data_IF_974741972539
#
_entry.id   IF_974741972539
#
_cell.length_a   1.000
_cell.length_b   1.000
_cell.length_c   1.000
_cell.angle_alpha   90.00
_cell.angle_beta   90.00
_cell.angle_gamma   90.00
#
_symmetry.space_group_name_H-M   'P 1'
#
loop_
_entity.id
_entity.type
_entity.pdbx_description
1 polymer ?
#
# COMPACT_ATOMS: atom_id res chain seq x y z
N UNK A 1 10.68 -2.11 -5.09
CA UNK A 1 9.17 -1.99 -4.54
C UNK A 1 9.46 -2.61 -3.49
N UNK A 2 9.89 -3.85 -3.29
CA UNK A 2 9.77 -4.91 -2.18
C UNK A 2 10.63 -4.34 -0.99
N UNK A 3 11.75 -3.41 -1.24
CA UNK A 3 12.73 -3.44 -0.25
C UNK A 3 11.81 -2.10 0.34
N UNK A 4 11.11 -1.57 -0.10
CA UNK A 4 10.45 -0.37 0.63
C UNK A 4 9.63 -0.94 1.06
N UNK A 5 8.62 -1.61 0.33
CA UNK A 5 7.40 -2.11 1.02
C UNK A 5 8.19 -2.96 3.10
N UNK A 6 9.17 -3.47 2.91
CA UNK A 6 9.92 -4.08 4.03
C UNK A 6 9.94 -2.69 4.94
N UNK A 7 10.28 -1.91 4.34
CA UNK A 7 11.12 -1.10 5.58
C UNK A 7 9.43 -0.11 6.10
N UNK A 8 8.47 0.14 4.96
CA UNK A 8 7.31 1.01 5.31
C UNK A 8 6.54 -0.47 6.52
N UNK A 9 6.33 -1.59 6.14
CA UNK A 9 6.08 -2.56 7.01
C UNK A 9 6.98 -1.96 8.31
N UNK A 10 8.21 -2.67 8.52
CA UNK A 10 9.15 -2.08 9.35
C UNK A 10 8.40 -0.96 10.39
N UNK A 11 8.32 0.30 9.79
CA UNK A 11 8.06 1.43 10.54
C UNK A 11 7.02 1.54 10.75
N UNK A 12 5.97 0.96 10.17
CA UNK A 12 4.53 0.52 11.19
C UNK A 12 4.69 -0.38 12.16
N UNK A 13 5.45 -1.18 12.26
CA UNK A 13 5.86 -2.41 13.58
C UNK A 13 6.50 -1.83 14.53
N UNK A 14 7.47 -0.47 14.29
CA UNK A 14 8.09 0.07 14.96
C UNK A 14 7.39 1.55 15.40
N UNK A 15 6.02 2.28 15.18
CA UNK A 15 5.44 3.15 15.22
C UNK A 15 4.26 2.26 16.42
N UNK A 16 3.81 1.23 15.47
CA UNK A 16 2.32 0.96 16.70
C UNK A 16 2.85 -0.81 17.02
N UNK A 17 2.78 -0.38 18.46
CA UNK A 17 3.10 -1.70 19.40
C UNK A 17 2.18 -2.57 19.10
N UNK A 18 0.73 -2.48 18.71
CA UNK A 18 -0.40 -3.87 18.26
C UNK A 18 -0.05 -4.23 17.13
N UNK A 19 0.64 -3.69 15.95
CA UNK A 19 1.12 -4.64 15.10
C UNK A 19 2.07 -5.48 15.76
N UNK A 20 1.67 -6.85 15.63
CA UNK A 20 1.93 -7.99 16.27
C UNK A 20 2.22 -8.87 15.79
N UNK A 21 1.82 -9.21 14.19
CA UNK A 21 1.75 -9.52 12.82
C UNK A 21 1.36 -9.48 11.95
N UNK A 22 2.47 -9.86 10.51
CA UNK A 22 2.50 -9.48 9.35
C UNK A 22 0.90 -9.08 8.55
N UNK A 23 0.07 -10.23 9.15
CA UNK A 23 -0.78 -10.96 8.50
C UNK A 23 -1.74 -9.88 9.19
N UNK A 24 -1.93 -9.42 10.60
CA UNK A 24 -2.54 -8.68 10.92
C UNK A 24 -2.77 -6.91 10.17
N UNK A 25 -1.59 -6.73 10.25
CA UNK A 25 -1.03 -5.42 9.66
C UNK A 25 -1.97 -5.50 7.83
N UNK A 26 -1.21 -6.58 7.25
CA UNK A 26 -2.13 -7.01 5.81
C UNK A 26 -3.65 -6.54 5.96
N UNK A 27 -4.53 -7.16 6.99
CA UNK A 27 -5.32 -7.44 7.21
C UNK A 27 -6.52 -6.27 7.60
N UNK A 28 -5.87 -5.62 8.55
CA UNK A 28 -6.30 -4.38 9.80
C UNK A 28 -5.62 -2.93 9.28
N UNK A 29 -4.99 -2.92 8.60
CA UNK A 29 -4.41 -1.19 8.27
C UNK A 29 -4.55 -0.94 6.78
N UNK A 30 -5.97 -0.44 6.65
CA UNK A 30 -6.54 0.29 5.37
C UNK A 30 -5.26 1.51 4.96
N UNK A 31 -4.41 2.05 5.75
CA UNK A 31 -3.74 2.68 5.18
C UNK A 31 -1.83 2.38 4.47
N UNK A 32 -1.96 0.77 4.94
CA UNK A 32 -0.87 0.09 4.26
C UNK A 32 -1.64 -0.28 2.77
N UNK A 33 -2.84 -0.79 2.62
CA UNK A 33 -3.30 -1.09 1.26
C UNK A 33 -2.92 0.08 0.62
N UNK A 34 -3.25 1.14 1.04
CA UNK A 34 -3.48 2.25 0.43
C UNK A 34 -2.04 3.11 -0.47
N UNK A 35 -1.10 2.78 0.48
CA UNK A 35 0.43 2.56 -0.02
C UNK A 35 0.65 1.56 -0.78
N UNK A 36 0.37 0.62 -1.15
CA UNK A 36 0.40 -0.54 -1.73
C UNK A 36 -0.19 -0.35 -3.39
N UNK A 37 -1.58 -0.15 -3.19
CA UNK A 37 -2.43 0.24 -4.38
C UNK A 37 -1.90 1.53 -5.06
N UNK A 38 -1.47 2.66 -4.17
CA UNK A 38 -0.82 3.35 -4.94
C UNK A 38 0.36 3.70 -5.32
N UNK A 39 1.64 2.56 -5.11
CA UNK A 39 2.37 2.10 -6.09
C UNK A 39 2.07 1.35 -7.32
N UNK A 40 1.13 0.65 -7.17
CA UNK A 40 0.28 -0.09 -8.15
C UNK A 40 0.13 0.84 -9.49
N UNK A 41 -0.64 1.70 -8.53
CA UNK A 41 -1.47 2.91 -9.48
C UNK A 41 -0.40 3.87 -10.64
N UNK A 42 0.98 3.67 -9.42
CA UNK A 42 1.75 4.61 -10.22
C UNK A 42 3.18 3.75 -10.75
N UNK A 43 3.03 2.17 -10.88
CA UNK A 43 3.84 1.70 -11.71
C UNK A 43 2.98 1.36 -12.97
N UNK A 44 1.80 1.20 -13.34
CA UNK A 44 1.28 1.33 -13.73
C UNK A 44 0.86 2.48 -15.29
N UNK A 45 0.99 3.77 -14.19
CA UNK A 45 1.06 5.09 -14.58
C UNK A 45 2.52 5.16 -15.58
N UNK A 46 3.49 4.93 -14.63
CA UNK A 46 4.82 4.37 -15.79
C UNK A 46 4.64 3.79 -16.67
N UNK A 47 4.19 2.88 -16.95
CA UNK A 47 4.06 1.55 -17.96
C UNK A 47 2.57 2.49 -19.30
N UNK A 48 2.57 3.80 -18.83
CA UNK A 48 1.52 4.59 -19.81
C UNK A 48 0.10 3.99 -20.43
N UNK A 49 0.06 3.38 -18.72
CA UNK A 49 -1.71 3.04 -18.98
C UNK A 49 -2.77 4.16 -18.94
N UNK A 50 -3.56 4.27 -19.76
CA UNK A 50 -4.37 5.71 -19.72
C UNK A 50 -5.73 5.39 -18.61
N UNK A 51 -6.47 4.56 -18.33
CA UNK A 51 -7.07 5.10 -17.35
C UNK A 51 -6.69 4.00 -15.65
N UNK A 52 -6.69 3.16 -15.64
CA UNK A 52 -6.36 1.58 -14.84
C UNK A 52 -5.89 2.65 -13.70
N UNK A 53 -4.79 3.45 -13.77
CA UNK A 53 -4.12 4.13 -12.45
C UNK A 53 -5.47 4.57 -11.88
N UNK A 54 -5.84 5.65 -12.81
CA UNK A 54 -6.72 6.60 -11.99
C UNK A 54 -7.74 5.79 -11.61
N UNK A 55 -8.38 4.65 -12.13
CA UNK A 55 -9.38 3.83 -11.36
C UNK A 55 -8.24 3.33 -9.76
N UNK A 56 -7.45 2.31 -9.77
CA UNK A 56 -7.19 2.25 -8.47
C UNK A 56 -6.80 3.45 -7.69
N UNK A 57 -6.22 4.55 -7.97
CA UNK A 57 -6.56 5.59 -6.98
C UNK A 57 -7.66 6.07 -6.21
N UNK A 58 -8.80 5.71 -7.37
CA UNK A 58 -9.93 6.32 -6.60
C UNK A 58 -10.29 5.06 -5.65
N UNK A 59 -10.12 3.91 -6.07
CA UNK A 59 -10.87 2.62 -5.20
C UNK A 59 -9.85 2.72 -4.17
N UNK A 60 -8.60 3.12 -3.91
CA UNK A 60 -6.98 3.46 -2.70
C UNK A 60 -7.92 4.36 -1.67
N UNK A 61 -8.76 5.34 -2.35
CA UNK A 61 -9.11 6.35 -1.41
C UNK A 61 -10.55 6.11 -0.58
N UNK A 62 -11.19 5.03 -1.57
CA UNK A 62 -12.52 4.48 -0.38
C UNK A 62 -11.94 3.43 0.47
N UNK A 63 -11.13 2.94 0.61
CA UNK A 63 -10.64 1.95 1.74
C UNK A 63 -9.79 2.52 2.57
#
# INVERSE_FOLDING_TARGET
MFETLKRDLQAVFERDPAATSVLEVFLTYAGFHAICLHRVAHWLWENHAPIIPRLISHLARFL
#
